data_IF_839170904547
#
_entry.id   IF_839170904547
#
_cell.length_a   1.000
_cell.length_b   1.000
_cell.length_c   1.000
_cell.angle_alpha   90.00
_cell.angle_beta   90.00
_cell.angle_gamma   90.00
#
_symmetry.space_group_name_H-M   'P 1'
#
loop_
_entity.id
_entity.type
_entity.pdbx_description
1 polymer ?
#
# COMPACT_ATOMS: atom_id res chain seq x y z
N UNK A 1 -32.28 7.91 13.37
CA UNK A 1 -31.37 6.55 13.72
C UNK A 1 -29.98 7.41 14.09
N UNK A 2 -29.39 7.05 15.09
CA UNK A 2 -28.06 7.79 15.21
C UNK A 2 -27.12 6.86 14.43
N UNK A 3 -26.32 7.02 13.25
CA UNK A 3 -25.46 6.16 12.77
C UNK A 3 -23.88 5.77 13.50
N UNK A 4 -23.85 4.37 13.17
CA UNK A 4 -22.77 4.51 14.08
C UNK A 4 -21.42 4.78 13.23
N UNK A 5 -20.72 5.41 14.01
CA UNK A 5 -19.11 5.50 13.62
C UNK A 5 -18.25 4.76 13.33
N UNK A 6 -17.79 4.38 12.42
CA UNK A 6 -16.67 3.44 12.07
C UNK A 6 -16.02 4.12 11.66
N UNK A 7 -15.40 5.01 11.76
CA UNK A 7 -13.93 5.47 11.10
C UNK A 7 -12.83 5.25 11.62
N UNK A 8 -13.00 4.88 13.03
CA UNK A 8 -11.20 4.45 13.70
C UNK A 8 -11.02 3.01 13.09
N UNK A 9 -12.09 2.16 12.70
CA UNK A 9 -11.90 0.79 12.33
C UNK A 9 -10.92 1.26 10.83
N UNK A 10 -11.07 2.56 10.09
CA UNK A 10 -10.28 2.88 8.72
C UNK A 10 -9.09 2.88 9.22
N UNK A 11 -8.57 3.12 10.59
CA UNK A 11 -6.61 3.30 10.59
C UNK A 11 -6.62 1.36 10.54
N UNK A 12 -6.42 0.10 11.31
CA UNK A 12 -6.31 -0.76 11.33
C UNK A 12 -6.78 -1.24 9.85
N UNK A 13 -7.90 -1.15 9.38
CA UNK A 13 -8.40 -1.68 7.45
C UNK A 13 -7.12 -1.22 6.87
N UNK A 14 -6.29 0.37 7.08
CA UNK A 14 -5.31 1.16 6.38
C UNK A 14 -4.42 0.32 6.20
N UNK A 15 -3.94 -0.33 7.52
CA UNK A 15 -2.87 -0.66 7.77
C UNK A 15 -2.33 -1.96 7.15
N UNK A 16 -3.38 -3.17 7.31
CA UNK A 16 -3.56 -4.21 6.75
C UNK A 16 -3.44 -3.59 5.18
N UNK A 17 -4.26 -2.84 4.41
CA UNK A 17 -4.03 -2.39 2.93
C UNK A 17 -2.75 -2.50 2.69
N UNK A 18 -1.93 -1.16 3.49
CA UNK A 18 -0.59 -1.04 3.55
C UNK A 18 0.78 -2.25 3.06
N UNK A 19 0.01 -3.45 3.87
CA UNK A 19 1.13 -4.34 4.36
C UNK A 19 1.02 -5.29 3.12
N UNK A 20 -0.43 -5.16 2.56
CA UNK A 20 -0.46 -6.56 1.30
C UNK A 20 1.04 -6.09 0.40
N UNK A 21 1.27 -5.17 0.03
CA UNK A 21 2.20 -5.13 -1.42
C UNK A 21 3.21 -5.99 -0.86
N UNK A 22 3.89 -5.31 -0.01
CA UNK A 22 5.12 -5.34 1.28
C UNK A 22 5.37 -7.31 1.36
N UNK A 23 4.14 -8.10 1.92
CA UNK A 23 3.79 -9.49 1.81
C UNK A 23 4.37 -10.22 0.31
N UNK A 24 3.27 -9.35 -0.98
CA UNK A 24 2.96 -9.69 -1.78
C UNK A 24 4.69 -9.38 -2.59
N UNK A 25 5.52 -8.75 -2.56
CA UNK A 25 6.80 -8.44 -3.06
C UNK A 25 7.73 -9.64 -2.33
N UNK A 26 7.67 -10.09 -0.87
CA UNK A 26 8.19 -11.12 -0.71
C UNK A 26 8.00 -12.53 -1.39
N UNK A 27 6.66 -12.49 -1.13
CA UNK A 27 5.52 -14.04 -2.27
C UNK A 27 6.29 -14.03 -3.23
N UNK A 28 6.56 -12.96 -3.51
CA UNK A 28 7.34 -13.10 -5.51
C UNK A 28 8.72 -13.27 -5.36
N UNK A 29 9.24 -12.84 -5.07
CA UNK A 29 11.09 -13.11 -4.74
C UNK A 29 11.22 -15.01 -4.24
N UNK A 30 10.71 -14.70 -3.66
CA UNK A 30 10.96 -16.01 -2.36
C UNK A 30 10.52 -17.03 -3.73
N UNK A 31 9.01 -17.06 -4.25
CA UNK A 31 9.09 -17.92 -5.09
C UNK A 31 10.07 -17.69 -6.51
N UNK A 32 10.77 -16.49 -6.74
CA UNK A 32 11.47 -16.93 -8.39
C UNK A 32 13.02 -16.52 -7.56
N UNK A 33 13.31 -16.86 -6.93
CA UNK A 33 14.62 -17.25 -6.35
C UNK A 33 14.65 -18.64 -5.26
N UNK A 34 13.82 -19.47 -5.67
CA UNK A 34 14.26 -20.84 -5.52
C UNK A 34 13.91 -21.22 -3.76
N UNK A 35 12.84 -20.20 -3.43
CA UNK A 35 12.70 -20.11 -2.19
C UNK A 35 13.95 -19.66 -1.14
N UNK A 36 14.59 -18.58 -1.61
CA UNK A 36 15.57 -17.77 -0.96
C UNK A 36 15.13 -16.54 -1.06
N UNK A 37 14.59 -15.85 0.85
CA UNK A 37 14.97 -14.61 0.87
C UNK A 37 16.01 -14.49 1.89
N UNK A 38 16.81 -13.27 2.04
CA UNK A 38 17.45 -12.86 3.31
C UNK A 38 17.02 -12.10 4.46
N UNK A 39 16.52 -12.81 5.53
CA UNK A 39 15.89 -11.96 6.60
C UNK A 39 16.49 -11.43 7.57
N UNK A 40 18.22 -11.67 7.49
CA UNK A 40 18.74 -10.88 8.14
C UNK A 40 18.25 -8.70 7.64
N UNK A 41 18.88 -8.74 6.57
CA UNK A 41 19.05 -7.62 6.02
C UNK A 41 18.44 -7.15 4.64
N UNK A 42 16.75 -7.02 4.85
CA UNK A 42 15.62 -7.38 3.64
C UNK A 42 15.70 -5.74 2.65
N UNK A 43 16.30 -4.79 4.22
CA UNK A 43 16.36 -3.71 3.48
C UNK A 43 17.64 -3.21 2.99
N UNK A 44 18.73 -4.26 3.00
CA UNK A 44 19.93 -3.64 2.61
C UNK A 44 20.64 -3.67 1.24
N UNK A 45 21.31 -3.16 0.79
CA UNK A 45 21.56 -2.56 -0.84
C UNK A 45 22.12 -3.66 -1.18
N UNK A 46 22.64 -4.56 -0.31
CA UNK A 46 23.60 -5.27 -1.35
C UNK A 46 22.80 -6.67 -1.12
N UNK A 47 21.55 -6.49 0.05
CA UNK A 47 20.48 -7.70 -0.62
C UNK A 47 19.93 -7.36 -1.95
N UNK A 48 19.81 -6.20 -2.42
CA UNK A 48 18.65 -5.71 -3.54
C UNK A 48 19.63 -5.94 -4.80
N UNK A 49 21.01 -5.91 -4.89
CA UNK A 49 21.86 -6.62 -5.72
C UNK A 49 21.91 -8.11 -5.94
N UNK A 50 22.03 -8.56 -4.59
CA UNK A 50 21.88 -10.13 -5.19
C UNK A 50 20.47 -10.09 -5.58
N UNK A 51 19.13 -10.32 -5.16
CA UNK A 51 18.21 -9.84 -6.06
C UNK A 51 17.73 -10.12 -7.04
N UNK A 52 18.22 -8.49 -7.09
CA UNK A 52 17.77 -8.30 -8.94
C UNK A 52 18.48 -9.53 -9.92
N UNK A 53 19.86 -9.57 -9.20
CA UNK A 53 20.48 -10.58 -10.07
C UNK A 53 20.44 -11.92 -10.19
N UNK A 54 19.61 -12.38 -8.74
CA UNK A 54 18.49 -13.97 -9.16
C UNK A 54 17.61 -14.69 -9.55
N UNK A 55 16.65 -13.18 -10.22
CA UNK A 55 15.12 -13.13 -10.47
C UNK A 55 15.50 -12.40 -12.28
N UNK A 56 14.33 -13.11 -12.54
CA UNK A 56 13.94 -11.90 -14.18
C UNK A 56 13.85 -10.87 -13.68
N UNK A 57 14.29 -9.48 -14.77
CA UNK A 57 14.44 -8.25 -14.97
C UNK A 57 12.77 -7.42 -14.73
N UNK A 58 11.62 -8.55 -15.34
CA UNK A 58 10.09 -8.23 -14.95
C UNK A 58 9.90 -8.13 -13.92
N UNK A 59 10.19 -9.65 -13.04
CA UNK A 59 10.04 -9.55 -11.92
C UNK A 59 10.31 -8.98 -10.99
N UNK A 60 12.19 -8.54 -11.05
CA UNK A 60 12.18 -7.59 -9.83
C UNK A 60 11.84 -6.41 -10.12
N UNK A 61 11.30 -5.59 -11.18
CA UNK A 61 10.70 -4.57 -11.05
C UNK A 61 9.20 -4.26 -10.46
N UNK A 62 8.59 -5.64 -10.80
CA UNK A 62 7.44 -5.55 -9.94
C UNK A 62 7.67 -5.51 -8.56
N UNK A 63 8.69 -6.28 -8.06
CA UNK A 63 9.07 -6.12 -6.59
C UNK A 63 9.33 -4.90 -6.28
N UNK A 64 9.98 -4.41 -7.23
CA UNK A 64 10.22 -3.13 -6.98
C UNK A 64 8.77 -1.81 -7.22
N UNK A 65 8.23 -1.85 -7.66
CA UNK A 65 6.78 -1.16 -7.48
C UNK A 65 5.94 -1.82 -6.24
N UNK A 66 5.82 -2.95 -5.67
CA UNK A 66 5.68 -3.24 -4.96
C UNK A 66 5.67 -2.68 -3.20
N UNK A 67 7.03 -2.69 -3.42
CA UNK A 67 7.55 -1.72 -2.39
C UNK A 67 7.69 -0.11 -2.15
N UNK A 68 7.80 0.23 -3.52
CA UNK A 68 7.38 2.03 -3.62
C UNK A 68 5.88 2.16 -3.22
N UNK A 69 4.81 1.03 -3.41
CA UNK A 69 3.32 1.10 -3.17
C UNK A 69 3.17 0.96 -1.06
N UNK A 70 4.07 0.05 -0.84
CA UNK A 70 4.03 -0.02 0.55
C UNK A 70 4.73 1.30 1.16
N UNK A 71 6.07 1.54 0.72
CA UNK A 71 6.22 3.10 1.49
C UNK A 71 5.37 4.06 0.86
N UNK A 72 4.76 3.98 -0.41
CA UNK A 72 3.77 5.26 -0.54
C UNK A 72 2.64 5.22 0.69
N UNK A 73 2.15 4.63 1.00
CA UNK A 73 0.90 4.25 2.09
C UNK A 73 1.77 4.45 3.59
N UNK A 74 3.01 4.08 4.39
CA UNK A 74 3.30 4.10 4.92
C UNK A 74 4.00 5.93 5.80
N UNK A 75 4.02 6.64 3.73
CA UNK A 75 4.61 8.18 4.38
C UNK A 75 2.96 8.68 4.38
N UNK A 76 2.03 8.19 3.49
CA UNK A 76 0.61 8.97 3.72
C UNK A 76 0.07 8.47 4.74
N UNK A 77 0.16 7.42 6.01
CA UNK A 77 -0.49 7.08 6.61
C UNK A 77 -0.34 8.60 8.07
N UNK A 78 0.30 8.43 8.74
CA UNK A 78 0.46 10.07 9.42
C UNK A 78 -1.02 11.19 9.12
N UNK A 79 -1.20 11.17 7.99
CA UNK A 79 -2.41 12.24 7.43
C UNK A 79 -3.38 11.96 7.69
N UNK A 80 -3.61 10.59 7.30
CA UNK A 80 -4.79 9.71 7.08
C UNK A 80 -5.22 9.90 8.80
N UNK A 81 -4.62 9.10 9.58
CA UNK A 81 -4.96 9.12 11.37
C UNK A 81 -4.88 10.18 11.76
N UNK A 82 -4.30 11.22 11.27
CA UNK A 82 -4.89 12.92 12.08
C UNK A 82 -5.76 13.09 11.27
N UNK A 83 -6.43 13.57 9.65
CA UNK A 83 -7.92 13.37 9.35
C UNK A 83 -8.80 12.66 10.56
N UNK A 84 -9.06 11.39 10.25
CA UNK A 84 -10.03 10.79 10.79
C UNK A 84 -10.29 10.84 12.50
N UNK A 85 -8.39 11.07 13.26
CA UNK A 85 -8.89 11.26 14.70
C UNK A 85 -9.34 12.90 15.07
N UNK A 86 -9.35 13.73 14.03
CA UNK A 86 -9.79 15.21 14.11
C UNK A 86 -11.32 15.16 13.92
N UNK A 87 -11.64 14.00 12.80
CA UNK A 87 -12.81 14.35 12.66
C UNK A 87 -13.82 13.30 13.75
N UNK A 88 -13.69 12.59 14.56
CA UNK A 88 -13.78 12.11 15.54
C UNK A 88 -13.89 12.80 16.82
N UNK A 89 -12.64 13.75 17.22
CA UNK A 89 -12.87 14.65 18.35
C UNK A 89 -13.82 15.86 17.68
N UNK A 90 -13.98 16.85 16.50
CA UNK A 90 -14.70 17.32 16.22
C UNK A 90 -16.04 16.97 16.37
N UNK A 91 -16.42 15.37 16.51
CA UNK A 91 -17.57 15.25 16.59
C UNK A 91 -18.26 15.48 15.03
N UNK A 92 -17.32 15.15 14.42
CA UNK A 92 -18.46 15.33 12.18
C UNK A 92 -19.04 14.19 12.59
N UNK A 93 -20.34 14.29 11.56
CA UNK A 93 -21.09 13.27 11.00
C UNK A 93 -20.78 12.49 11.04
N UNK A 94 -21.37 11.18 11.59
CA UNK A 94 -21.36 9.71 11.16
C UNK A 94 -21.33 9.28 10.22
N UNK A 95 -22.38 9.36 9.36
CA UNK A 95 -22.62 9.29 7.96
C UNK A 95 -21.53 9.67 7.08
N UNK A 96 -21.26 10.98 7.24
CA UNK A 96 -20.26 11.48 6.25
C UNK A 96 -18.66 10.74 7.01
N UNK A 97 -18.63 10.66 7.83
CA UNK A 97 -17.44 10.29 8.62
C UNK A 97 -16.73 8.97 7.90
N UNK A 98 -17.85 7.87 7.91
CA UNK A 98 -17.95 6.33 7.63
C UNK A 98 -18.10 6.24 6.02
N UNK A 99 -18.63 7.36 4.83
CA UNK A 99 -18.92 7.52 3.70
C UNK A 99 -17.58 8.15 3.23
N UNK A 100 -16.62 9.00 3.79
CA UNK A 100 -15.36 9.29 3.00
C UNK A 100 -14.33 8.52 3.41
N UNK A 101 -14.43 7.61 4.93
CA UNK A 101 -13.56 6.84 5.10
C UNK A 101 -13.58 5.62 4.05
N UNK A 102 -14.70 5.04 3.75
CA UNK A 102 -14.93 3.93 3.58
C UNK A 102 -14.20 4.52 1.43
N UNK A 103 -14.72 5.60 0.94
CA UNK A 103 -14.14 5.75 -0.25
C UNK A 103 -12.66 5.94 -0.72
N UNK A 104 -11.92 6.38 0.82
CA UNK A 104 -11.02 6.49 0.81
C UNK A 104 -9.63 5.40 0.81
N UNK A 105 -10.78 4.20 1.86
CA UNK A 105 -10.05 2.55 1.82
C UNK A 105 -9.98 1.97 0.24
N UNK A 106 -11.16 2.00 -0.74
CA UNK A 106 -11.41 1.81 -1.93
C UNK A 106 -10.57 2.13 -2.79
N UNK A 107 -10.23 3.83 -2.78
CA UNK A 107 -9.29 4.22 -3.65
C UNK A 107 -7.51 4.03 -3.37
N UNK A 108 -7.52 3.54 -2.05
CA UNK A 108 -6.22 2.90 -1.70
C UNK A 108 -5.92 1.54 -2.18
N UNK A 109 -6.81 1.28 -2.88
CA UNK A 109 -6.91 -0.71 -2.44
C UNK A 109 -6.87 -0.35 -4.57
N UNK A 110 -7.76 0.25 -5.23
CA UNK A 110 -7.45 0.55 -6.67
C UNK A 110 -5.85 1.21 -7.10
N UNK A 111 -5.58 2.24 -6.01
CA UNK A 111 -3.58 3.11 -6.61
C UNK A 111 -3.57 1.55 -6.33
N UNK A 112 -3.22 0.81 -5.13
CA UNK A 112 -2.09 -0.16 -5.15
C UNK A 112 -2.13 -1.69 -6.10
N UNK A 113 -3.49 -1.81 -6.66
CA UNK A 113 -3.63 -2.70 -7.64
C UNK A 113 -3.30 -2.23 -9.02
N UNK A 114 -3.43 -0.50 -9.41
CA UNK A 114 -3.07 -0.08 -10.55
C UNK A 114 -1.52 -0.14 -10.30
N UNK A 115 -0.38 0.15 -8.82
CA UNK A 115 0.82 0.35 -8.75
C UNK A 115 1.38 -0.74 -9.32
N UNK A 116 0.73 -2.12 -8.91
CA UNK A 116 1.57 -3.53 -8.95
C UNK A 116 1.45 -3.92 -10.39
N UNK A 117 0.01 -3.59 -10.92
CA UNK A 117 0.34 -4.18 -12.18
C UNK A 117 0.62 -3.84 -13.50
N UNK A 118 0.19 -2.20 -13.53
CA UNK A 118 0.64 -0.75 -14.26
C UNK A 118 1.95 -1.42 -14.65
N UNK A 119 2.74 -2.09 -15.55
CA UNK A 119 4.37 -1.92 -15.83
C UNK A 119 4.02 -1.13 -17.39
N UNK A 120 3.24 -0.90 -18.09
CA UNK A 120 3.63 0.32 -18.86
C UNK A 120 4.08 1.50 -18.53
N UNK A 121 4.63 2.47 -18.78
CA UNK A 121 5.06 3.90 -18.91
C UNK A 121 4.07 4.67 -19.27
N UNK A 122 3.56 4.22 -20.40
CA UNK A 122 1.63 5.10 -21.09
C UNK A 122 0.66 4.65 -19.87
N UNK A 123 0.88 4.18 -19.48
CA UNK A 123 -0.88 4.07 -18.36
C UNK A 123 -0.14 4.17 -17.12
N UNK A 124 0.90 4.39 -16.23
CA UNK A 124 1.69 5.16 -15.40
C UNK A 124 0.89 6.66 -15.00
N UNK A 125 0.35 7.96 -15.24
CA UNK A 125 -0.09 8.31 -15.04
C UNK A 125 -1.79 8.15 -14.04
N UNK A 126 -2.07 6.91 -14.37
CA UNK A 126 -3.29 6.11 -13.86
C UNK A 126 -3.13 6.33 -12.51
N UNK A 127 -1.95 6.32 -12.07
CA UNK A 127 -1.67 6.06 -10.79
C UNK A 127 -1.96 7.45 -10.22
N UNK A 128 -1.71 8.62 -10.30
CA UNK A 128 -1.94 10.12 -9.77
C UNK A 128 -3.60 9.53 -9.79
N UNK A 129 -4.71 9.10 -11.02
CA UNK A 129 -5.92 9.13 -10.48
C UNK A 129 -6.90 8.71 -9.57
N UNK A 130 -5.94 7.50 -9.13
CA UNK A 130 -6.03 7.30 -7.90
C UNK A 130 -5.68 7.62 -6.39
N UNK A 131 -4.51 8.74 -6.50
CA UNK A 131 -4.00 8.55 -5.46
C UNK A 131 -4.71 9.52 -4.45
N UNK A 132 -5.78 10.16 -4.11
CA UNK A 132 -6.77 10.67 -2.87
C UNK A 132 -7.01 9.25 -2.32
#
# INVERSE_FOLDING_TARGET
>A
MSAANYALFTIPAYLVIAMFPHAYSVWLITTNNNNKWDLQSPRSTNNRSKTEASVPKHIYRRFERCRSAHENMLENMAFVVGGILSGVVTRLDAEWMNLMCGLYLVSRILYTISYVSIASAKWAPMRTAWYL
#
